data_IF_402377007150
#
_entry.id   IF_402377007150
#
_cell.length_a   1.000
_cell.length_b   1.000
_cell.length_c   1.000
_cell.angle_alpha   90.00
_cell.angle_beta   90.00
_cell.angle_gamma   90.00
#
_symmetry.space_group_name_H-M   'P 1'
#
loop_
_entity.id
_entity.type
_entity.pdbx_description
1 polymer ?
#
# COMPACT_ATOMS: atom_id res chain seq x y z
N UNK A 1 -23.21 -29.64 32.68
CA UNK A 1 -21.84 -29.42 31.97
C UNK A 1 -20.96 -29.27 30.72
N UNK A 2 -22.50 -29.44 29.84
CA UNK A 2 -22.44 -29.91 28.28
C UNK A 2 -21.26 -29.04 27.29
N UNK A 3 -20.27 -29.70 27.28
CA UNK A 3 -19.46 -28.81 26.46
C UNK A 3 -19.66 -28.89 25.17
N UNK A 4 -19.91 -27.81 25.25
CA UNK A 4 -20.66 -27.49 23.63
C UNK A 4 -19.19 -27.14 22.62
N UNK A 5 -18.69 -28.28 21.80
CA UNK A 5 -17.35 -27.97 21.25
C UNK A 5 -17.72 -27.43 19.61
N UNK A 6 -18.00 -26.21 19.83
CA UNK A 6 -18.35 -25.36 18.87
C UNK A 6 -17.58 -26.20 17.11
N UNK A 7 -17.73 -26.64 16.32
CA UNK A 7 -17.28 -27.17 15.35
C UNK A 7 -17.78 -25.81 14.50
N UNK A 8 -16.10 -25.33 14.72
CA UNK A 8 -15.60 -23.93 13.46
C UNK A 8 -15.51 -24.74 12.32
N UNK A 9 -16.27 -25.22 11.54
CA UNK A 9 -16.12 -25.36 9.98
C UNK A 9 -15.27 -24.38 9.26
N UNK A 10 -14.20 -24.94 8.74
CA UNK A 10 -13.39 -24.22 8.48
C UNK A 10 -13.42 -24.03 6.99
N UNK A 11 -13.82 -22.80 6.40
CA UNK A 11 -14.19 -22.72 5.18
C UNK A 11 -13.03 -23.31 4.41
N UNK A 12 -12.97 -23.93 3.26
CA UNK A 12 -11.43 -24.41 2.66
C UNK A 12 -10.90 -23.06 2.06
N UNK A 13 -9.66 -23.19 2.23
CA UNK A 13 -9.21 -22.10 1.68
C UNK A 13 -8.89 -22.12 0.11
N UNK A 14 -9.82 -21.22 -0.19
CA UNK A 14 -9.93 -21.05 -1.70
C UNK A 14 -8.63 -20.66 -2.64
N UNK A 15 -7.64 -21.89 -2.77
CA UNK A 15 -6.65 -22.21 -3.82
C UNK A 15 -6.94 -20.90 -4.91
N UNK A 16 -8.01 -20.48 -5.63
CA UNK A 16 -7.88 -19.94 -7.03
C UNK A 16 -7.29 -18.27 -6.44
N UNK A 17 -7.84 -18.09 -5.53
CA UNK A 17 -7.78 -16.09 -4.89
C UNK A 17 -5.32 -16.16 -5.04
N UNK A 18 -5.21 -17.26 -3.67
CA UNK A 18 -3.88 -16.92 -3.88
C UNK A 18 -3.04 -17.00 -4.93
N UNK A 19 -3.33 -17.63 -5.74
CA UNK A 19 -2.58 -17.93 -7.16
C UNK A 19 -3.05 -16.12 -8.39
N UNK A 20 -3.91 -16.22 -8.48
CA UNK A 20 -4.61 -14.80 -8.62
C UNK A 20 -3.26 -13.60 -8.14
N UNK A 21 -3.11 -13.30 -6.94
CA UNK A 21 -2.53 -12.90 -5.76
C UNK A 21 -1.18 -12.97 -6.36
N UNK A 22 -0.68 -14.38 -6.38
CA UNK A 22 1.49 -14.40 -6.66
C UNK A 22 1.00 -13.98 -8.40
N UNK A 23 0.33 -13.80 -8.71
CA UNK A 23 0.83 -13.84 -10.22
C UNK A 23 0.87 -12.22 -10.27
N UNK A 24 -0.20 -11.62 -9.81
CA UNK A 24 -0.01 -10.14 -10.12
C UNK A 24 1.07 -9.39 -9.02
N UNK A 25 1.57 -10.22 -7.92
CA UNK A 25 2.68 -9.42 -7.10
C UNK A 25 3.91 -9.76 -8.09
N UNK A 26 3.89 -10.91 -8.46
CA UNK A 26 5.36 -11.81 -9.42
C UNK A 26 5.61 -10.54 -10.32
N UNK A 27 4.31 -9.94 -11.50
CA UNK A 27 4.57 -9.54 -12.40
C UNK A 27 4.66 -7.78 -11.79
N UNK A 28 4.13 -7.31 -11.03
CA UNK A 28 4.82 -5.99 -10.38
C UNK A 28 6.01 -5.90 -10.14
N UNK A 29 6.48 -7.06 -9.35
CA UNK A 29 7.83 -7.09 -8.91
C UNK A 29 8.82 -7.03 -9.76
N UNK A 30 8.17 -7.81 -11.36
CA UNK A 30 9.63 -8.05 -12.24
C UNK A 30 9.37 -6.38 -13.00
N UNK A 31 8.11 -5.55 -13.17
CA UNK A 31 8.02 -4.13 -13.47
C UNK A 31 8.87 -3.53 -12.71
N UNK A 32 9.02 -3.49 -11.39
CA UNK A 32 9.92 -2.78 -10.40
C UNK A 32 10.97 -2.78 -10.52
N UNK A 33 11.63 -4.21 -10.80
CA UNK A 33 12.89 -4.64 -10.87
C UNK A 33 13.22 -4.25 -12.49
N UNK A 34 12.88 -3.68 -13.28
CA UNK A 34 13.25 -3.23 -14.86
C UNK A 34 13.12 -1.81 -14.39
N UNK A 35 12.45 -1.07 -13.56
CA UNK A 35 12.46 0.17 -13.39
C UNK A 35 13.62 0.79 -12.66
N UNK A 36 14.39 -0.02 -11.16
CA UNK A 36 15.33 0.38 -10.93
C UNK A 36 16.43 -0.08 -11.69
N UNK A 37 16.52 -0.84 -12.81
CA UNK A 37 17.46 -1.44 -13.53
C UNK A 37 17.69 0.16 -14.80
N UNK A 38 16.61 0.45 -15.49
CA UNK A 38 16.67 1.71 -15.99
C UNK A 38 17.08 2.78 -14.94
N UNK A 39 16.82 3.01 -14.01
CA UNK A 39 17.14 4.24 -13.20
C UNK A 39 18.27 4.10 -12.54
N UNK A 40 19.03 3.21 -12.68
CA UNK A 40 20.73 3.13 -12.07
C UNK A 40 21.63 3.44 -13.20
N UNK A 41 20.93 2.73 -15.04
CA UNK A 41 21.95 3.01 -15.95
C UNK A 41 21.62 4.20 -16.93
N UNK A 42 20.55 4.62 -16.76
CA UNK A 42 20.17 6.24 -17.29
C UNK A 42 20.31 6.99 -15.84
N UNK A 43 21.13 8.77 -16.37
CA UNK A 43 21.34 10.22 -16.06
C UNK A 43 20.42 10.33 -15.15
N UNK A 44 20.63 10.49 -14.34
CA UNK A 44 19.42 11.87 -13.26
C UNK A 44 19.01 12.79 -14.31
N UNK A 45 17.91 12.70 -14.59
CA UNK A 45 17.13 13.98 -15.97
C UNK A 45 15.79 14.07 -15.33
N UNK A 46 14.91 14.89 -15.51
CA UNK A 46 13.77 15.15 -15.58
C UNK A 46 12.82 14.00 -15.87
N UNK A 47 13.15 14.00 -17.06
CA UNK A 47 12.59 12.70 -17.80
C UNK A 47 12.41 11.54 -17.43
N UNK A 48 13.80 11.26 -16.27
CA UNK A 48 13.27 10.00 -15.49
C UNK A 48 12.78 9.68 -14.34
N UNK A 49 12.65 11.18 -13.64
CA UNK A 49 11.80 11.23 -12.53
C UNK A 49 10.22 11.33 -12.98
N UNK A 50 9.65 11.89 -14.24
CA UNK A 50 8.57 11.32 -14.54
C UNK A 50 8.34 10.33 -14.86
N UNK A 51 8.57 9.66 -15.81
CA UNK A 51 8.90 8.07 -15.90
C UNK A 51 8.59 7.69 -14.47
N UNK A 52 9.11 7.56 -13.44
CA UNK A 52 9.59 7.02 -12.09
C UNK A 52 7.96 7.45 -11.17
N UNK A 53 7.76 8.46 -11.44
CA UNK A 53 6.43 8.63 -10.59
C UNK A 53 4.97 8.36 -11.59
N UNK A 54 5.12 8.64 -12.71
CA UNK A 54 4.19 7.44 -13.44
C UNK A 54 3.87 6.20 -13.34
N UNK A 55 5.06 5.56 -13.60
CA UNK A 55 4.88 3.93 -13.33
C UNK A 55 4.31 3.75 -11.66
N UNK A 56 5.20 4.50 -10.80
CA UNK A 56 4.43 4.41 -9.42
C UNK A 56 3.27 4.51 -9.23
N UNK A 57 2.57 4.97 -9.55
CA UNK A 57 1.11 5.61 -9.43
C UNK A 57 0.49 4.35 -10.04
N UNK A 58 0.60 4.05 -11.39
CA UNK A 58 0.14 2.31 -12.21
C UNK A 58 0.48 1.42 -11.03
N UNK A 59 1.57 1.15 -10.37
CA UNK A 59 2.01 0.55 -9.58
C UNK A 59 0.82 0.46 -8.38
N UNK A 60 0.53 1.48 -8.02
CA UNK A 60 -0.16 1.59 -6.77
C UNK A 60 -1.28 1.22 -7.03
N UNK A 61 -2.14 1.63 -8.26
CA UNK A 61 -3.29 0.83 -9.01
C UNK A 61 -3.07 -0.13 -9.00
N UNK A 62 -2.72 -0.63 -9.62
CA UNK A 62 -2.74 -2.79 -9.57
C UNK A 62 -2.53 -3.04 -7.91
N UNK A 63 -1.49 -2.72 -7.45
CA UNK A 63 -1.67 -2.67 -5.65
C UNK A 63 -3.18 -2.81 -5.09
N UNK A 64 -3.58 -1.65 -5.19
CA UNK A 64 -4.92 -1.27 -4.54
C UNK A 64 -5.70 -2.21 -5.43
N UNK A 65 -5.74 -2.31 -6.23
CA UNK A 65 -6.92 -3.19 -7.31
C UNK A 65 -7.03 -4.19 -6.99
N UNK A 66 -6.03 -5.54 -7.03
CA UNK A 66 -5.95 -6.65 -6.74
C UNK A 66 -5.85 -7.22 -4.95
N UNK A 67 -5.17 -6.41 -4.32
CA UNK A 67 -6.08 -6.25 -3.33
C UNK A 67 -7.11 -6.17 -2.53
N UNK A 68 -7.72 -5.30 -3.58
CA UNK A 68 -9.56 -4.87 -3.76
C UNK A 68 -10.38 -6.22 -4.50
N UNK A 69 -9.36 -7.29 -5.10
CA UNK A 69 -10.44 -8.27 -5.80
C UNK A 69 -10.91 -9.14 -4.29
N UNK A 70 -10.61 -9.04 -3.31
CA UNK A 70 -10.88 -10.06 -2.27
C UNK A 70 -12.10 -9.44 -1.89
N UNK A 71 -13.50 -9.93 -2.63
CA UNK A 71 -14.73 -9.07 -2.72
C UNK A 71 -15.13 -10.17 -1.20
N UNK A 72 -14.96 -9.37 0.27
CA UNK A 72 -16.65 -9.31 1.24
C UNK A 72 -16.03 -8.92 2.45
N UNK A 73 -14.65 -8.48 2.85
CA UNK A 73 -13.96 -8.08 4.04
C UNK A 73 -13.58 -6.38 3.67
N UNK A 74 -14.25 -5.96 2.72
CA UNK A 74 -13.70 -4.66 2.12
C UNK A 74 -13.78 -3.45 3.03
N UNK A 75 -14.10 -3.12 3.91
CA UNK A 75 -13.97 -2.33 4.87
C UNK A 75 -12.59 -2.70 5.77
N UNK A 76 -12.34 -3.95 6.32
CA UNK A 76 -11.00 -4.25 7.05
C UNK A 76 -10.23 -3.53 6.43
N UNK A 77 -9.71 -3.78 5.37
CA UNK A 77 -8.60 -3.41 4.19
C UNK A 77 -8.31 -1.81 3.49
N UNK A 78 -9.50 -1.34 3.59
CA UNK A 78 -9.76 -0.05 3.70
C UNK A 78 -9.61 0.99 4.89
N UNK A 79 -10.13 0.70 5.44
CA UNK A 79 -9.34 1.06 7.20
C UNK A 79 -7.96 0.69 7.35
N UNK A 80 -7.44 -0.51 7.18
CA UNK A 80 -6.16 -0.51 7.44
C UNK A 80 -5.10 0.29 6.78
N UNK A 81 -5.30 0.92 5.08
CA UNK A 81 -4.64 1.79 4.51
C UNK A 81 -5.20 3.01 4.41
N UNK A 82 -6.18 3.52 4.83
CA UNK A 82 -6.89 4.80 5.30
C UNK A 82 -6.43 5.61 6.27
N UNK A 83 -6.50 4.58 7.54
CA UNK A 83 -6.35 4.81 8.71
C UNK A 83 -4.86 5.50 9.45
N UNK A 84 -3.61 4.58 8.57
CA UNK A 84 -2.53 4.71 8.62
C UNK A 84 -2.01 6.37 7.60
N UNK A 85 -2.55 6.23 6.64
CA UNK A 85 -2.71 7.52 5.85
C UNK A 85 -2.81 9.18 6.44
N UNK A 86 -4.37 8.98 7.37
CA UNK A 86 -4.57 9.78 7.79
C UNK A 86 -3.98 10.30 9.23
N UNK A 87 -3.28 9.30 9.75
CA UNK A 87 -2.91 9.63 11.09
C UNK A 87 -1.24 10.33 10.42
N UNK A 88 -0.82 10.29 9.06
CA UNK A 88 0.56 10.61 8.65
C UNK A 88 0.25 12.09 8.31
N UNK A 89 -0.93 12.37 7.67
CA UNK A 89 -1.36 13.75 7.87
C UNK A 89 -2.00 14.55 8.53
N UNK A 90 -2.47 13.90 9.56
CA UNK A 90 -2.50 14.75 10.99
C UNK A 90 -1.42 15.22 11.67
N UNK A 91 -0.14 13.80 11.58
CA UNK A 91 1.47 13.88 12.49
C UNK A 91 1.73 15.08 11.86
N UNK A 92 2.17 15.48 10.51
CA UNK A 92 2.25 16.29 9.87
C UNK A 92 1.54 17.41 9.96
N UNK A 93 0.19 17.76 10.14
CA UNK A 93 -0.56 19.03 10.68
C UNK A 93 0.42 19.58 12.04
N UNK A 94 0.54 18.33 12.84
CA UNK A 94 0.69 18.83 14.49
C UNK A 94 1.81 19.50 14.27
N UNK A 95 3.12 18.64 13.64
CA UNK A 95 4.44 19.26 13.73
C UNK A 95 4.51 20.65 13.51
N UNK A 96 3.93 20.45 11.76
CA UNK A 96 3.91 22.29 11.45
C UNK A 96 3.40 22.99 12.33
N UNK A 97 2.00 23.50 13.09
CA UNK A 97 1.64 23.62 14.04
C UNK A 97 2.41 24.49 15.44
N UNK A 98 2.95 23.15 15.68
CA UNK A 98 4.05 22.83 16.92
C UNK A 98 5.30 23.49 16.60
N UNK A 99 5.92 23.51 15.55
CA UNK A 99 6.94 24.12 15.33
C UNK A 99 7.23 25.13 14.97
N UNK A 100 6.06 25.59 14.21
CA UNK A 100 5.36 27.36 14.09
C UNK A 100 5.52 27.82 15.39
N UNK A 101 4.79 27.46 16.25
CA UNK A 101 4.76 27.77 17.93
C UNK A 101 5.81 28.07 18.67
N UNK A 102 7.20 27.16 18.54
CA UNK A 102 8.41 27.27 19.12
C UNK A 102 9.19 28.36 17.87
N UNK A 103 8.68 28.52 16.92
CA UNK A 103 9.58 29.63 15.98
C UNK A 103 9.35 30.83 16.71
N UNK A 104 7.65 31.16 16.98
CA UNK A 104 7.24 32.36 17.18
C UNK A 104 7.85 33.14 18.70
N UNK A 105 8.19 31.98 19.58
CA UNK A 105 8.56 31.71 20.76
C UNK A 105 10.06 32.28 21.14
N UNK A 106 10.86 31.61 19.82
CA UNK A 106 12.33 31.72 20.05
C UNK A 106 12.69 32.99 19.19
N UNK A 107 12.39 33.32 18.35
CA UNK A 107 12.10 34.67 17.39
C UNK A 107 11.47 35.62 17.92
#
# INVERSE_FOLDING_TARGET
MSEEVSHVEVQPVDKSKIRLFIKVTLILFFVTAIEFVIAFTMGAGAIKTFIFIALTIVKAFYIVGEFMHLSHERKSLIWSILLPTIFIVFLIFILMYQGAAIYEILH
#
